data_IF_371189827456
#
_entry.id   IF_371189827456
#
_cell.length_a   1.000
_cell.length_b   1.000
_cell.length_c   1.000
_cell.angle_alpha   90.00
_cell.angle_beta   90.00
_cell.angle_gamma   90.00
#
_symmetry.space_group_name_H-M   'P 1'
#
loop_
_entity.id
_entity.type
_entity.pdbx_description
1 polymer ?
#
# COMPACT_ATOMS: atom_id res chain seq x y z
N UNK A 1 5.28 -5.47 -3.97
CA UNK A 1 4.05 -5.15 -3.72
C UNK A 1 2.84 -4.08 -4.03
N UNK A 2 2.86 -3.18 -3.47
CA UNK A 2 2.05 -2.31 -4.20
C UNK A 2 2.38 -1.53 -6.06
N UNK A 3 3.88 -1.33 -5.80
CA UNK A 3 4.07 -1.56 -7.14
C UNK A 3 4.11 -2.40 -8.34
N UNK A 4 3.83 -3.58 -8.00
CA UNK A 4 3.61 -4.61 -8.92
C UNK A 4 1.86 -4.37 -9.11
N UNK A 5 1.19 -4.22 -8.01
CA UNK A 5 -0.35 -3.75 -7.94
C UNK A 5 -0.74 -2.65 -9.22
N UNK A 6 -0.04 -1.47 -9.32
CA UNK A 6 -0.07 -0.74 -10.00
C UNK A 6 0.78 -0.54 -11.02
N UNK A 7 1.87 -0.94 -11.33
CA UNK A 7 3.02 -0.84 -12.76
C UNK A 7 3.01 -2.49 -12.34
N UNK A 8 2.11 -3.56 -12.68
CA UNK A 8 2.78 -4.55 -12.96
C UNK A 8 3.48 -5.21 -14.32
N UNK A 9 3.28 -4.30 -15.46
CA UNK A 9 4.32 -4.72 -16.81
C UNK A 9 5.61 -3.91 -16.18
N UNK A 10 5.99 -3.09 -15.01
CA UNK A 10 6.96 -2.48 -14.52
C UNK A 10 7.64 -1.35 -15.71
N UNK A 11 6.79 -0.83 -16.73
CA UNK A 11 6.72 0.32 -17.73
C UNK A 11 7.29 1.68 -17.01
N UNK A 12 6.02 2.09 -15.95
CA UNK A 12 7.07 3.21 -15.35
C UNK A 12 8.32 3.41 -14.45
N UNK A 13 8.34 1.93 -14.43
CA UNK A 13 9.79 1.84 -13.05
C UNK A 13 10.99 1.87 -14.45
N UNK A 14 10.64 1.17 -15.87
CA UNK A 14 11.49 0.64 -16.30
C UNK A 14 11.81 2.05 -17.58
N UNK A 15 10.58 2.98 -17.49
CA UNK A 15 11.02 4.35 -18.42
C UNK A 15 11.81 5.31 -17.35
N UNK A 16 12.24 5.04 -15.75
CA UNK A 16 12.25 5.92 -14.95
C UNK A 16 11.60 6.93 -14.28
N UNK A 17 10.25 6.47 -14.05
CA UNK A 17 8.60 7.52 -13.81
C UNK A 17 8.66 7.48 -12.17
N UNK A 18 9.12 6.53 -11.67
CA UNK A 18 8.92 6.37 -10.61
C UNK A 18 9.72 6.86 -9.76
N UNK A 19 9.14 8.10 -8.44
CA UNK A 19 10.10 8.67 -7.65
C UNK A 19 9.56 8.23 -5.95
N UNK A 20 10.95 8.20 -5.41
CA UNK A 20 10.98 7.86 -3.86
C UNK A 20 11.38 9.13 -3.07
N UNK A 21 10.34 8.97 -2.10
CA UNK A 21 11.04 9.80 -0.78
C UNK A 21 10.63 9.25 0.11
N UNK A 22 11.87 9.46 1.23
CA UNK A 22 11.89 8.42 2.74
C UNK A 22 12.67 9.19 3.60
N UNK A 23 13.40 8.78 4.26
CA UNK A 23 14.60 9.40 4.93
C UNK A 23 15.60 8.90 4.67
N UNK A 24 16.54 10.29 4.73
CA UNK A 24 18.02 10.15 4.37
C UNK A 24 18.79 8.63 4.50
N UNK A 25 18.53 8.02 5.28
CA UNK A 25 19.41 6.69 5.95
C UNK A 25 19.22 5.60 5.12
N UNK A 26 17.61 5.45 4.91
CA UNK A 26 16.92 4.71 4.13
C UNK A 26 16.58 4.46 2.52
N UNK A 27 16.91 5.56 2.02
CA UNK A 27 16.23 6.24 0.87
C UNK A 27 17.13 5.42 0.01
N UNK A 28 18.56 5.28 0.00
CA UNK A 28 18.58 4.52 -0.87
C UNK A 28 18.67 2.90 -0.58
N UNK A 29 18.76 2.25 0.07
CA UNK A 29 18.29 0.92 0.84
C UNK A 29 17.02 0.44 0.11
N UNK A 30 16.11 1.38 0.11
CA UNK A 30 14.42 1.19 -0.35
C UNK A 30 14.61 1.67 -2.17
N UNK A 31 15.76 2.16 -2.16
CA UNK A 31 15.47 2.65 -3.61
C UNK A 31 16.12 1.95 -4.93
N UNK A 32 17.26 1.17 -4.07
CA UNK A 32 18.24 -0.05 -4.67
C UNK A 32 17.49 -1.23 -4.57
N UNK A 33 16.14 -1.58 -3.56
CA UNK A 33 15.54 -3.31 -3.64
C UNK A 33 14.15 -2.72 -4.76
N UNK A 34 14.34 -1.59 -4.67
CA UNK A 34 13.05 -1.21 -5.93
C UNK A 34 13.66 -0.97 -7.29
N UNK A 35 14.34 -0.80 -7.71
CA UNK A 35 15.49 -0.45 -8.93
C UNK A 35 14.73 0.81 -9.32
N UNK A 36 14.73 1.88 -8.31
CA UNK A 36 14.59 3.55 -8.77
C UNK A 36 15.88 4.12 -8.38
N UNK A 37 16.27 4.60 -9.85
CA UNK A 37 17.59 5.75 -10.18
C UNK A 37 17.50 6.50 -8.83
N UNK A 38 19.21 6.69 -8.59
CA UNK A 38 19.73 7.47 -7.54
C UNK A 38 19.05 8.94 -7.83
N UNK A 39 18.65 9.46 -9.11
CA UNK A 39 18.82 11.03 -9.22
C UNK A 39 16.96 11.46 -8.69
N UNK A 40 16.11 10.05 -8.89
CA UNK A 40 14.81 9.68 -8.74
C UNK A 40 14.15 9.61 -7.29
N UNK A 41 15.85 9.84 -6.30
CA UNK A 41 15.28 9.88 -4.72
C UNK A 41 15.54 11.02 -4.24
N UNK A 42 14.44 10.99 -2.94
CA UNK A 42 15.02 12.20 -2.28
C UNK A 42 14.59 11.74 -0.73
N UNK A 43 14.52 13.22 0.08
CA UNK A 43 14.11 12.71 1.53
C UNK A 43 13.40 13.66 2.16
N UNK A 44 12.84 13.39 2.92
CA UNK A 44 11.83 14.51 3.68
C UNK A 44 12.78 15.63 4.25
N UNK A 45 12.14 16.96 4.41
CA UNK A 45 12.89 18.10 4.49
C UNK A 45 14.16 18.45 4.01
N UNK A 46 14.79 19.66 4.14
CA UNK A 46 15.86 20.24 3.52
C UNK A 46 15.81 20.01 1.51
N UNK A 47 15.27 19.28 1.06
CA UNK A 47 15.10 18.51 -0.20
C UNK A 47 14.63 19.93 -1.61
N UNK A 48 14.93 21.84 -0.63
CA UNK A 48 14.12 22.40 -1.86
C UNK A 48 14.55 22.42 -2.77
N UNK A 49 13.96 22.63 -3.70
CA UNK A 49 14.48 23.36 -5.12
C UNK A 49 14.79 22.17 -5.93
N UNK A 50 14.39 20.34 -6.24
CA UNK A 50 14.65 19.88 -7.09
C UNK A 50 13.42 19.66 -7.57
N UNK A 51 14.22 19.69 -8.76
CA UNK A 51 12.15 19.22 -10.02
C UNK A 51 12.55 17.82 -10.65
N UNK A 52 13.39 17.04 -9.92
CA UNK A 52 14.03 15.64 -10.03
C UNK A 52 12.58 14.57 -10.19
N UNK A 53 11.68 14.90 -9.58
CA UNK A 53 10.28 14.21 -9.11
C UNK A 53 9.68 14.73 -10.23
N UNK A 54 9.83 15.75 -10.91
CA UNK A 54 8.16 16.57 -11.69
C UNK A 54 7.48 15.96 -12.66
N UNK A 55 8.18 14.46 -13.34
CA UNK A 55 7.83 14.00 -14.29
C UNK A 55 7.29 12.40 -13.96
N UNK A 56 7.86 12.08 -12.52
CA UNK A 56 6.90 10.50 -12.02
C UNK A 56 5.40 10.45 -12.47
N UNK A 57 5.53 9.58 -12.86
CA UNK A 57 3.74 8.87 -12.84
C UNK A 57 3.80 8.60 -11.19
N UNK A 58 4.55 7.74 -10.42
CA UNK A 58 4.12 6.97 -9.65
C UNK A 58 4.95 7.69 -8.52
N UNK A 59 4.99 8.23 -7.61
CA UNK A 59 5.74 8.72 -6.16
C UNK A 59 5.50 8.08 -5.52
N UNK A 60 6.41 7.34 -4.30
CA UNK A 60 6.62 6.77 -3.08
C UNK A 60 6.97 7.14 -2.18
N UNK A 61 5.73 7.59 -0.99
CA UNK A 61 6.32 8.50 0.14
C UNK A 61 6.72 6.91 1.25
N UNK A 62 7.67 6.93 1.42
CA UNK A 62 8.05 6.10 2.50
C UNK A 62 8.42 6.36 3.92
N UNK A 63 7.42 6.08 5.22
CA UNK A 63 7.37 6.61 6.60
C UNK A 63 6.92 8.16 6.53
N UNK A 64 7.25 8.37 7.69
CA UNK A 64 6.51 9.53 8.29
C UNK A 64 7.53 10.20 8.22
N UNK A 65 7.37 11.76 7.95
CA UNK A 65 8.51 12.86 8.36
C UNK A 65 8.95 13.11 9.65
N UNK A 66 9.92 12.92 10.28
CA UNK A 66 10.52 12.75 11.44
C UNK A 66 10.77 14.27 11.79
N UNK A 67 9.82 14.72 13.52
CA UNK A 67 10.08 16.28 13.72
C UNK A 67 10.86 15.74 15.06
N UNK A 68 11.60 17.15 15.16
CA UNK A 68 12.38 16.57 16.94
C UNK A 68 11.26 17.48 17.76
N UNK A 69 10.95 16.84 18.41
CA UNK A 69 9.64 16.59 19.91
C UNK A 69 10.15 18.28 20.29
N UNK A 70 11.61 18.08 21.32
CA UNK A 70 11.70 19.35 21.53
C UNK A 70 11.71 21.08 21.21
N UNK A 71 11.42 20.74 19.47
CA UNK A 71 11.49 22.05 18.82
C UNK A 71 10.01 22.13 18.35
N UNK A 72 9.26 21.19 18.38
CA UNK A 72 7.86 21.24 18.23
C UNK A 72 6.87 21.92 19.51
N UNK A 73 7.22 21.39 20.68
CA UNK A 73 6.98 21.45 21.98
C UNK A 73 6.97 23.20 22.45
N UNK A 74 8.59 24.09 21.93
CA UNK A 74 9.08 25.13 21.88
C UNK A 74 7.73 26.12 20.73
N UNK A 75 7.84 25.77 19.41
CA UNK A 75 6.83 26.29 18.88
C UNK A 75 5.34 26.67 19.17
N UNK A 76 4.94 25.29 20.13
CA UNK A 76 3.78 25.31 20.80
C UNK A 76 3.80 26.08 21.67
N UNK A 77 4.84 26.31 23.03
CA UNK A 77 4.99 28.03 23.43
C UNK A 77 4.96 28.53 23.01
N UNK A 78 5.16 28.90 22.07
CA UNK A 78 5.30 30.44 21.64
C UNK A 78 4.14 30.86 20.80
N UNK A 79 3.54 29.88 20.03
CA UNK A 79 2.03 30.08 19.13
C UNK A 79 0.97 30.38 20.24
N UNK A 80 0.99 29.74 21.30
CA UNK A 80 0.12 29.49 22.82
C UNK A 80 0.68 30.81 23.88
N UNK A 81 1.78 31.54 23.80
CA UNK A 81 2.66 32.07 24.99
C UNK A 81 1.20 33.09 25.37
N UNK A 82 0.50 33.63 25.02
CA UNK A 82 -0.61 34.51 25.84
C UNK A 82 -2.26 33.51 25.89
N UNK A 83 -2.20 32.24 26.25
CA UNK A 83 -3.23 31.49 26.33
C UNK A 83 -3.52 31.54 27.58
N UNK A 84 -4.12 30.96 27.95
CA UNK A 84 -5.10 30.59 29.65
C UNK A 84 -4.31 30.06 30.54
N UNK A 85 -3.80 28.57 29.46
CA UNK A 85 -3.10 27.49 29.89
C UNK A 85 -1.54 27.54 29.48
N UNK A 86 -0.68 27.11 30.31
CA UNK A 86 0.78 27.15 29.77
C UNK A 86 0.67 25.75 28.76
N UNK A 87 1.78 25.19 27.98
CA UNK A 87 1.54 24.22 26.89
C UNK A 87 2.70 22.90 28.17
N UNK A 88 1.94 22.00 28.49
CA UNK A 88 2.38 20.79 29.60
C UNK A 88 3.27 19.89 28.72
N UNK A 89 4.29 19.57 28.95
CA UNK A 89 5.24 18.72 27.85
C UNK A 89 4.98 17.50 28.21
N UNK A 90 5.28 16.86 27.39
CA UNK A 90 5.59 15.04 27.37
C UNK A 90 4.67 13.88 26.91
N UNK A 91 5.02 12.87 26.29
CA UNK A 91 4.18 12.02 25.27
C UNK A 91 3.74 10.72 26.09
N UNK A 92 2.81 9.77 25.09
CA UNK A 92 2.27 8.81 25.40
C UNK A 92 2.03 8.28 24.49
N UNK A 93 1.80 6.95 24.67
CA UNK A 93 1.55 6.19 23.28
C UNK A 93 0.01 6.05 23.01
N UNK A 94 -0.52 6.36 22.01
CA UNK A 94 -2.06 6.02 21.21
C UNK A 94 -2.32 4.40 21.76
N UNK A 95 -3.52 4.11 22.40
CA UNK A 95 -3.84 2.88 23.15
C UNK A 95 -4.23 2.19 21.28
N UNK A 96 -4.35 2.92 20.49
CA UNK A 96 -5.12 2.50 18.68
C UNK A 96 -3.84 2.28 18.15
N UNK A 97 -3.14 3.22 18.00
CA UNK A 97 -2.25 2.97 17.37
C UNK A 97 -0.89 2.42 17.32
N UNK A 98 -0.65 2.63 19.03
CA UNK A 98 0.59 2.80 19.43
C UNK A 98 1.54 2.82 19.08
N UNK A 99 1.67 4.13 18.84
CA UNK A 99 2.33 5.30 18.46
C UNK A 99 2.32 6.22 19.65
N UNK A 100 3.63 6.86 19.27
CA UNK A 100 3.96 8.22 20.14
C UNK A 100 3.25 9.26 20.39
N UNK A 101 2.31 9.94 20.94
CA UNK A 101 1.84 11.36 20.60
C UNK A 101 1.86 12.31 21.63
N UNK A 102 2.22 13.45 21.91
CA UNK A 102 2.28 14.28 22.54
C UNK A 102 0.69 14.61 23.72
N UNK A 103 0.87 14.42 24.95
CA UNK A 103 -0.35 14.68 25.87
C UNK A 103 -1.21 16.01 25.52
N UNK A 104 -0.31 17.13 25.32
CA UNK A 104 -0.76 18.41 25.25
C UNK A 104 -1.73 18.16 23.75
N UNK A 105 -3.04 18.75 23.82
CA UNK A 105 -3.82 18.45 22.05
C UNK A 105 -3.52 19.76 21.60
N UNK A 106 -2.45 20.37 21.61
CA UNK A 106 -2.08 22.01 21.05
C UNK A 106 -0.80 21.17 20.38
N UNK A 107 0.01 20.97 21.16
CA UNK A 107 1.45 19.95 20.77
C UNK A 107 1.28 18.80 19.62
N UNK A 108 0.07 18.19 19.77
CA UNK A 108 0.10 17.60 18.94
C UNK A 108 -0.57 17.76 17.75
N UNK A 109 -1.69 18.63 17.60
CA UNK A 109 -2.20 19.62 16.55
C UNK A 109 -1.35 20.05 15.67
N UNK A 110 -0.37 21.26 16.24
CA UNK A 110 1.02 21.28 16.23
C UNK A 110 1.54 20.25 14.80
N UNK A 111 2.31 19.30 15.35
CA UNK A 111 2.88 18.15 14.95
C UNK A 111 2.36 17.37 13.51
N UNK A 112 0.96 16.58 13.84
CA UNK A 112 -0.03 16.39 12.97
C UNK A 112 0.03 17.70 11.55
N UNK A 113 -0.02 19.06 11.67
CA UNK A 113 0.16 19.94 11.21
C UNK A 113 1.43 20.20 10.06
N UNK A 114 2.76 20.12 10.96
CA UNK A 114 3.55 19.92 10.38
C UNK A 114 4.15 18.44 9.97
N UNK A 115 3.34 17.49 10.18
CA UNK A 115 3.75 16.36 9.20
C UNK A 115 2.98 16.62 7.96
N UNK A 116 1.55 16.61 8.10
CA UNK A 116 0.77 17.27 6.81
C UNK A 116 1.50 17.79 5.74
N UNK A 117 1.61 19.06 6.70
CA UNK A 117 2.66 20.13 5.68
C UNK A 117 3.37 19.53 4.61
N UNK A 118 4.64 18.87 5.56
CA UNK A 118 5.67 18.50 4.73
C UNK A 118 5.27 17.45 4.32
N UNK A 119 4.68 16.15 4.41
CA UNK A 119 3.70 15.33 3.24
C UNK A 119 3.31 16.05 2.04
N UNK A 120 2.07 16.69 2.56
CA UNK A 120 1.67 17.13 1.11
C UNK A 120 2.92 17.92 0.21
N UNK A 121 3.57 18.34 1.04
CA UNK A 121 4.84 18.95 0.21
C UNK A 121 5.35 18.37 -0.88
N UNK A 122 6.06 16.86 -0.63
CA UNK A 122 6.62 15.92 -0.57
C UNK A 122 5.64 15.41 -1.91
N UNK A 123 4.32 15.36 -1.31
CA UNK A 123 3.44 15.06 -2.71
C UNK A 123 3.56 15.87 -4.19
N UNK A 124 3.27 17.25 -3.63
CA UNK A 124 3.44 18.18 -4.84
C UNK A 124 5.40 17.82 -6.03
N UNK A 125 5.55 17.18 -5.26
CA UNK A 125 7.05 17.13 -6.04
C UNK A 125 7.10 16.73 -7.57
N UNK A 126 6.07 15.76 -7.49
CA UNK A 126 5.57 15.11 -8.99
C UNK A 126 4.64 16.03 -9.65
N UNK A 127 4.38 17.47 -9.23
CA UNK A 127 3.47 18.49 -9.41
C UNK A 127 2.14 17.60 -10.12
N UNK A 128 1.70 16.65 -9.04
CA UNK A 128 0.19 16.04 -9.54
C UNK A 128 -1.37 17.05 -9.38
N UNK A 129 -1.27 18.53 -9.40
CA UNK A 129 -1.75 19.09 -9.70
C UNK A 129 -1.97 19.64 -11.27
N UNK A 130 -0.48 20.03 -11.81
CA UNK A 130 -0.26 20.14 -12.84
C UNK A 130 -0.82 19.22 -13.67
N UNK A 131 -0.48 17.99 -13.51
CA UNK A 131 -0.46 16.54 -14.22
C UNK A 131 -1.30 15.91 -13.85
N UNK A 132 -2.51 15.55 -14.65
CA UNK A 132 -3.62 14.25 -14.62
C UNK A 132 -3.14 13.46 -14.59
N UNK A 133 -3.36 12.46 -14.10
CA UNK A 133 -2.88 10.62 -13.93
C UNK A 133 -1.81 10.34 -13.04
N UNK A 134 -1.14 11.16 -12.53
CA UNK A 134 -0.19 10.70 -11.10
C UNK A 134 -0.79 10.45 -10.18
N UNK A 135 -0.14 9.15 -9.31
CA UNK A 135 -0.39 8.60 -8.36
C UNK A 135 0.95 8.49 -7.04
N UNK A 136 0.54 8.79 -6.19
CA UNK A 136 1.05 8.97 -4.66
C UNK A 136 0.49 8.03 -4.10
N UNK A 137 1.54 7.57 -3.47
CA UNK A 137 1.78 5.61 -2.47
C UNK A 137 2.30 6.38 -1.76
N UNK A 138 1.43 6.53 -0.69
CA UNK A 138 1.87 7.33 1.10
C UNK A 138 1.80 5.79 1.95
N UNK A 139 3.09 5.51 2.28
CA UNK A 139 3.26 4.35 3.07
C UNK A 139 3.72 5.22 4.44
N UNK A 140 3.31 6.60 4.82
CA UNK A 140 3.31 7.30 6.13
C UNK A 140 2.03 7.46 6.94
N UNK A 141 2.26 8.26 8.20
CA UNK A 141 0.49 8.21 8.76
C UNK A 141 0.44 10.07 8.38
N UNK A 142 1.26 10.53 8.11
CA UNK A 142 0.65 12.06 7.45
C UNK A 142 -0.27 12.20 6.28
N UNK A 143 -1.29 13.29 6.40
CA UNK A 143 -2.32 13.58 5.64
C UNK A 143 -1.61 14.07 4.61
N UNK A 144 -2.32 13.65 3.39
CA UNK A 144 -2.15 14.53 2.00
C UNK A 144 -3.21 15.53 2.02
N UNK A 145 -2.85 16.93 1.58
CA UNK A 145 -3.76 17.91 1.50
C UNK A 145 -4.70 17.26 -0.30
N UNK A 146 -5.05 18.16 -0.48
CA UNK A 146 -5.49 18.06 -1.85
C UNK A 146 -4.58 18.37 -2.57
N UNK A 147 -5.07 17.31 -3.92
CA UNK A 147 -4.05 16.77 -4.83
C UNK A 147 -4.91 16.59 -6.49
N UNK A 148 -5.75 17.86 -6.38
CA UNK A 148 -6.44 17.72 -7.62
C UNK A 148 -5.63 16.69 -9.24
N UNK A 149 -6.46 16.02 -9.41
CA UNK A 149 -6.10 15.02 -10.43
C UNK A 149 -5.36 13.90 -10.24
N UNK A 150 -4.68 13.97 -9.26
CA UNK A 150 -3.83 12.74 -8.89
C UNK A 150 -4.48 11.65 -7.92
N UNK A 151 -3.95 10.36 -8.16
CA UNK A 151 -4.33 9.14 -6.95
C UNK A 151 -3.87 8.96 -6.30
N UNK A 152 -4.48 9.32 -4.89
CA UNK A 152 -4.03 8.89 -3.60
C UNK A 152 -4.21 7.97 -3.01
N UNK A 153 -2.99 6.60 -2.56
CA UNK A 153 -3.32 5.48 -1.86
C UNK A 153 -2.41 5.34 -1.29
N UNK A 154 -2.85 5.11 0.55
CA UNK A 154 -2.72 5.14 1.72
C UNK A 154 -3.13 3.84 2.07
N UNK A 155 -2.89 2.96 1.26
CA UNK A 155 -2.87 1.46 1.48
C UNK A 155 -2.14 0.47 2.43
N UNK A 156 -2.55 0.09 3.72
CA UNK A 156 -2.04 -0.61 4.31
C UNK A 156 -1.08 -1.71 3.63
N UNK A 157 0.03 -1.87 4.06
CA UNK A 157 0.35 -2.87 3.01
C UNK A 157 0.09 -4.80 3.98
N UNK A 158 -0.42 -5.21 3.38
CA UNK A 158 -0.83 -6.75 3.66
C UNK A 158 0.43 -7.31 4.70
N UNK A 159 -0.67 -8.15 5.42
CA UNK A 159 0.46 -8.73 6.82
C UNK A 159 1.14 -9.79 6.45
N UNK A 160 1.28 -10.29 5.50
CA UNK A 160 2.31 -11.55 5.12
C UNK A 160 2.15 -11.36 3.56
N UNK A 161 3.21 -10.70 2.91
CA UNK A 161 4.25 -10.99 1.60
C UNK A 161 4.55 -11.27 1.32
N UNK A 162 4.85 -12.63 0.25
CA UNK A 162 6.20 -13.18 -0.24
C UNK A 162 7.22 -12.41 -0.61
N UNK A 163 8.54 -12.92 -0.89
CA UNK A 163 9.67 -12.29 -1.54
C UNK A 163 8.95 -11.98 -2.81
N UNK A 164 8.33 -12.72 -3.47
CA UNK A 164 8.18 -12.13 -4.91
C UNK A 164 6.98 -10.96 -5.13
N UNK A 165 6.98 -10.30 -3.93
CA UNK A 165 5.72 -9.37 -3.79
C UNK A 165 3.82 -9.85 -3.67
N UNK A 166 3.63 -10.96 -3.29
CA UNK A 166 2.22 -11.39 -3.65
C UNK A 166 2.43 -11.33 -2.33
N UNK A 167 0.64 -11.59 -1.98
CA UNK A 167 -0.11 -11.53 -0.75
C UNK A 167 -0.15 -13.16 -0.07
N UNK A 168 0.60 -13.49 0.52
CA UNK A 168 1.02 -14.73 0.97
C UNK A 168 -0.57 -15.57 1.15
N UNK A 169 -1.76 -15.65 1.36
CA UNK A 169 -2.85 -16.03 0.98
C UNK A 169 -2.58 -16.35 -0.37
N UNK A 170 -3.03 -15.24 -0.83
CA UNK A 170 -3.10 -15.54 -2.37
C UNK A 170 -2.11 -16.42 -2.95
N UNK A 171 -1.36 -16.41 -2.95
CA UNK A 171 -0.15 -16.88 -3.23
C UNK A 171 -0.49 -18.48 -3.01
N UNK A 172 -0.67 -18.95 -1.49
CA UNK A 172 -1.36 -20.24 -1.46
C UNK A 172 -2.05 -20.75 -2.34
N UNK A 173 -3.28 -20.09 -2.34
CA UNK A 173 -4.70 -20.36 -2.87
C UNK A 173 -4.02 -20.46 -4.47
N UNK A 174 -3.32 -19.53 -4.88
CA UNK A 174 -3.03 -19.77 -6.58
C UNK A 174 -2.14 -21.01 -6.89
N UNK A 175 -1.18 -21.51 -5.84
CA UNK A 175 -0.80 -22.59 -6.15
C UNK A 175 -1.80 -24.31 -5.84
N UNK A 176 -2.94 -24.03 -4.51
CA UNK A 176 -3.48 -25.06 -4.37
C UNK A 176 -4.12 -25.14 -5.59
N UNK A 177 -4.98 -24.21 -6.17
CA UNK A 177 -5.65 -24.05 -7.42
C UNK A 177 -5.00 -24.95 -8.74
N UNK A 178 -3.76 -24.45 -9.00
CA UNK A 178 -2.84 -24.90 -9.81
C UNK A 178 -2.25 -26.20 -9.67
N UNK A 179 -2.29 -26.59 -8.07
CA UNK A 179 -2.03 -28.09 -7.70
C UNK A 179 -3.49 -29.15 -7.88
N UNK A 180 -4.40 -28.37 -7.85
CA UNK A 180 -5.65 -29.11 -8.02
C UNK A 180 -5.84 -29.61 -9.64
N UNK A 181 -5.71 -28.32 -10.24
CA UNK A 181 -5.51 -28.60 -11.68
C UNK A 181 -4.44 -29.80 -12.01
N UNK A 182 -3.47 -29.80 -11.83
CA UNK A 182 -2.52 -30.89 -12.28
C UNK A 182 -2.85 -31.81 -11.80
N UNK A 183 -3.23 -32.02 -10.70
CA UNK A 183 -3.95 -33.60 -9.94
C UNK A 183 -5.29 -34.01 -10.87
N UNK A 184 -5.86 -33.01 -11.11
CA UNK A 184 -7.17 -33.41 -12.17
C UNK A 184 -6.48 -34.00 -13.61
N UNK A 185 -5.72 -33.21 -14.07
CA UNK A 185 -5.17 -33.94 -15.71
C UNK A 185 -4.40 -35.23 -15.47
N UNK A 186 -3.70 -35.08 -14.38
CA UNK A 186 -2.93 -36.59 -14.18
C UNK A 186 -4.64 -37.68 -13.96
N UNK A 187 -5.14 -37.60 -13.17
CA UNK A 187 -6.31 -38.47 -13.05
C UNK A 187 -7.12 -38.69 -14.10
N UNK A 188 -6.99 -37.26 -15.17
CA UNK A 188 -7.58 -37.98 -16.61
C UNK A 188 -6.73 -38.99 -17.34
N UNK A 189 -5.73 -38.51 -17.18
CA UNK A 189 -4.60 -39.06 -18.22
C UNK A 189 -4.53 -40.61 -18.17
N UNK A 190 -4.34 -41.12 -16.39
CA UNK A 190 -4.42 -42.33 -15.65
C UNK A 190 -5.76 -42.89 -16.37
N UNK A 191 -6.89 -42.76 -17.16
CA UNK A 191 -8.12 -43.26 -17.55
C UNK A 191 -8.88 -43.44 -16.09
N UNK A 192 -8.97 -43.03 -15.52
CA UNK A 192 -10.08 -42.91 -14.06
C UNK A 192 -10.99 -42.52 -14.86
N UNK A 193 -12.13 -42.96 -14.86
CA UNK A 193 -13.17 -42.18 -15.13
C UNK A 193 -14.04 -41.73 -14.03
N UNK A 194 -14.07 -40.34 -13.86
CA UNK A 194 -14.53 -39.66 -12.58
C UNK A 194 -16.26 -40.80 -12.36
N UNK A 195 -16.40 -41.03 -11.24
CA UNK A 195 -17.64 -41.55 -10.73
C UNK A 195 -19.23 -41.10 -11.44
N UNK A 196 -19.71 -42.14 -12.20
CA UNK A 196 -20.30 -41.52 -13.44
C UNK A 196 -21.81 -40.65 -12.79
N UNK A 197 -22.21 -39.65 -13.87
CA UNK A 197 -23.46 -39.66 -14.38
C UNK A 197 -24.56 -40.41 -13.49
N UNK A 198 -25.34 -40.58 -12.53
CA UNK A 198 -26.06 -41.00 -11.84
C UNK A 198 -26.95 -40.82 -10.81
N UNK A 199 -28.36 -39.98 -11.43
CA UNK A 199 -29.04 -39.66 -10.43
C UNK A 199 -29.00 -37.94 -9.18
N UNK A 200 -27.89 -37.70 -9.30
CA UNK A 200 -27.26 -36.78 -8.03
C UNK A 200 -27.52 -35.59 -8.50
N UNK A 201 -28.08 -35.20 -9.55
CA UNK A 201 -27.27 -33.48 -9.70
C UNK A 201 -28.71 -32.37 -8.85
N UNK A 202 -29.65 -32.87 -8.35
CA UNK A 202 -29.84 -32.10 -7.39
C UNK A 202 -29.36 -31.68 -5.81
N UNK A 203 -28.37 -33.27 -5.48
CA UNK A 203 -27.48 -33.10 -4.55
C UNK A 203 -26.48 -32.71 -3.88
N UNK A 204 -25.56 -32.52 -5.68
CA UNK A 204 -24.20 -32.41 -6.47
C UNK A 204 -24.68 -30.60 -6.41
N UNK A 205 -25.29 -30.09 -6.90
CA UNK A 205 -25.42 -28.56 -6.93
C UNK A 205 -26.01 -28.08 -5.91
N UNK A 206 -26.07 -28.95 -4.75
CA UNK A 206 -26.65 -28.08 -3.06
C UNK A 206 -25.28 -28.05 -2.43
N UNK A 207 -24.45 -29.60 -2.56
CA UNK A 207 -22.97 -29.48 -2.09
C UNK A 207 -22.26 -28.98 -2.27
N UNK A 208 -22.06 -28.63 -3.60
CA UNK A 208 -21.07 -27.49 -4.08
C UNK A 208 -21.81 -25.86 -3.92
N UNK A 209 -22.99 -26.06 -3.66
CA UNK A 209 -23.05 -24.49 -3.55
C UNK A 209 -23.21 -24.14 -2.20
N UNK A 210 -23.08 -24.89 -1.53
CA UNK A 210 -22.97 -24.89 0.15
C UNK A 210 -21.33 -24.75 0.16
N UNK A 211 -20.58 -25.54 -0.39
CA UNK A 211 -18.95 -25.27 -0.11
C UNK A 211 -18.51 -24.46 -0.83
N UNK A 212 -18.91 -23.76 -1.80
CA UNK A 212 -18.53 -22.50 -2.83
C UNK A 212 -19.28 -21.18 -2.11
N UNK A 213 -20.32 -21.02 -1.01
CA UNK A 213 -20.49 -20.28 -0.09
C UNK A 213 -19.79 -19.62 0.88
N UNK A 214 -18.65 -20.23 0.83
CA UNK A 214 -17.56 -19.92 1.82
C UNK A 214 -15.73 -19.81 0.69
N UNK A 215 -16.13 -19.56 -0.16
CA UNK A 215 -14.82 -19.56 -0.96
C UNK A 215 -14.85 -18.04 -1.51
N UNK A 216 -14.01 -17.34 -2.07
CA UNK A 216 -13.89 -16.24 -2.44
C UNK A 216 -14.60 -16.09 -3.68
N UNK A 217 -14.94 -14.82 -4.53
CA UNK A 217 -16.00 -15.01 -5.29
C UNK A 217 -15.34 -15.31 -6.52
N UNK A 218 -14.17 -15.13 -6.74
CA UNK A 218 -13.09 -15.10 -8.29
C UNK A 218 -12.80 -16.49 -8.20
N UNK A 219 -12.64 -17.68 -6.87
CA UNK A 219 -12.22 -19.26 -6.96
C UNK A 219 -13.72 -19.77 -7.47
N UNK A 220 -14.87 -19.39 -7.22
CA UNK A 220 -16.25 -19.50 -7.45
C UNK A 220 -16.51 -19.78 -8.45
N UNK A 221 -16.09 -18.32 -9.41
CA UNK A 221 -16.18 -18.44 -11.17
C UNK A 221 -15.13 -19.08 -11.76
N UNK A 222 -14.21 -19.44 -11.35
CA UNK A 222 -13.12 -20.26 -12.29
C UNK A 222 -13.47 -21.64 -11.89
N UNK A 223 -14.02 -22.31 -10.90
CA UNK A 223 -14.33 -23.65 -10.45
C UNK A 223 -15.97 -23.73 -11.43
N UNK A 224 -16.67 -22.56 -11.54
CA UNK A 224 -17.79 -23.03 -12.38
C UNK A 224 -17.61 -23.08 -14.08
N UNK A 225 -16.65 -22.06 -13.89
CA UNK A 225 -16.06 -22.00 -15.86
C UNK A 225 -15.29 -23.41 -16.20
N UNK A 226 -14.62 -23.75 -15.00
CA UNK A 226 -14.06 -25.13 -15.85
C UNK A 226 -15.03 -26.12 -15.83
N UNK A 227 -15.99 -25.98 -15.14
CA UNK A 227 -17.14 -27.30 -14.59
C UNK A 227 -18.23 -27.62 -16.06
N UNK A 228 -18.20 -25.85 -16.58
CA UNK A 228 -18.96 -25.69 -17.82
C UNK A 228 -18.24 -26.05 -18.95
N UNK A 229 -16.67 -26.36 -18.72
CA UNK A 229 -16.31 -26.07 -20.42
C UNK A 229 -15.50 -28.26 -20.63
N UNK A 230 -16.31 -28.62 -19.61
CA UNK A 230 -16.22 -30.54 -18.98
C UNK A 230 -16.83 -31.28 -18.64
N UNK A 231 -17.85 -31.35 -19.10
CA UNK A 231 -19.36 -32.47 -18.75
C UNK A 231 -18.96 -33.65 -18.45
#
# INVERSE_FOLDING_TARGET
YLLNTHDPGGQARAAGKVGLISFKDCVDTIGDALNIPKYRRMWFWGSRGSNALEDCDILLLVGTPALAPDEVEEYARDLHRQGPQPIVGGREKDPTTGRERFKDPRVQALADHLTNGETTQCAHRCRAVQHQGRMIINLGHGVIGDMAGARIITDELPAQITPAGQVKNQANLEQAIQNLIAAYQKLQAVGVSTPGSGSTTNARHRSMCAWTREVPKRLKETLLALWETHP
#
